data_IF_240841400469
#
_entry.id   IF_240841400469
#
_cell.length_a   1.000
_cell.length_b   1.000
_cell.length_c   1.000
_cell.angle_alpha   90.00
_cell.angle_beta   90.00
_cell.angle_gamma   90.00
#
_symmetry.space_group_name_H-M   'P 1'
#
loop_
_entity.id
_entity.type
_entity.pdbx_description
1 polymer ?
#
# COMPACT_ATOMS: atom_id res chain seq x y z
N UNK A 1 53.26 6.76 43.25
CA UNK A 1 52.87 5.84 42.16
C UNK A 1 51.24 6.70 41.97
N UNK A 2 51.04 7.37 40.88
CA UNK A 2 49.06 7.75 40.80
C UNK A 2 48.43 6.79 40.41
N UNK A 3 47.09 6.92 41.29
CA UNK A 3 45.86 6.68 40.81
C UNK A 3 45.33 7.22 39.23
N UNK A 4 45.14 6.57 38.55
CA UNK A 4 44.61 6.53 37.03
C UNK A 4 43.23 6.42 36.71
N UNK A 5 42.44 7.78 36.65
CA UNK A 5 41.27 8.33 35.81
C UNK A 5 39.96 7.35 36.15
N UNK A 6 39.11 8.71 36.81
CA UNK A 6 37.86 8.33 36.53
C UNK A 6 37.48 9.04 34.93
N UNK A 7 36.60 8.79 34.60
CA UNK A 7 35.78 9.39 33.51
C UNK A 7 34.23 8.78 33.59
N UNK A 8 33.34 9.92 33.84
CA UNK A 8 32.13 9.24 34.13
C UNK A 8 31.22 10.57 33.35
N UNK A 9 30.88 10.20 31.89
CA UNK A 9 30.28 10.91 31.32
C UNK A 9 28.63 10.86 31.36
N UNK A 10 28.03 11.48 32.40
CA UNK A 10 26.94 11.57 32.44
C UNK A 10 26.62 13.05 31.46
N UNK A 11 25.63 13.46 30.26
CA UNK A 11 25.51 14.06 29.74
C UNK A 11 23.61 14.08 29.51
N UNK A 12 23.06 14.81 30.47
CA UNK A 12 21.73 15.08 30.70
C UNK A 12 21.39 15.78 29.47
N UNK A 13 19.83 15.80 29.17
CA UNK A 13 18.35 16.93 28.94
C UNK A 13 17.84 16.24 28.53
N UNK A 14 16.58 16.16 27.68
CA UNK A 14 15.38 16.98 29.01
C UNK A 14 14.25 15.97 28.34
N UNK A 15 13.53 15.69 29.51
CA UNK A 15 11.91 16.06 29.36
C UNK A 15 11.78 17.50 29.15
N UNK A 16 10.16 17.56 27.61
CA UNK A 16 9.89 18.94 27.34
C UNK A 16 8.44 18.06 27.69
N UNK A 17 7.76 18.41 28.36
CA UNK A 17 6.13 18.29 28.67
C UNK A 17 6.09 20.12 28.77
N UNK A 18 5.22 20.51 27.68
CA UNK A 18 4.67 21.86 27.43
C UNK A 18 3.09 21.55 27.25
N UNK A 19 2.35 22.11 28.05
CA UNK A 19 0.94 22.41 27.33
C UNK A 19 0.81 23.77 26.74
N UNK A 20 -0.09 23.73 26.07
CA UNK A 20 -0.43 25.28 25.51
C UNK A 20 -1.63 25.23 25.01
N UNK A 21 -2.37 25.88 25.00
CA UNK A 21 -4.13 26.03 25.13
C UNK A 21 -4.30 26.53 23.90
N UNK A 22 -5.24 25.60 22.93
CA UNK A 22 -6.80 26.06 22.31
C UNK A 22 -6.31 26.54 21.35
N UNK A 23 -6.94 26.18 19.69
CA UNK A 23 -7.42 26.56 19.10
C UNK A 23 -8.34 25.76 17.98
N UNK A 24 -9.45 25.57 17.91
CA UNK A 24 -10.70 25.05 17.78
C UNK A 24 -10.68 25.91 15.65
N UNK A 25 -9.59 25.06 14.69
CA UNK A 25 -10.15 25.95 13.93
C UNK A 25 -11.06 24.65 12.74
N UNK A 26 -11.69 25.35 12.51
CA UNK A 26 -12.93 25.02 11.26
C UNK A 26 -11.84 24.90 10.17
N UNK A 27 -11.06 24.15 9.42
CA UNK A 27 -10.71 24.25 8.57
C UNK A 27 -11.65 23.79 6.92
N UNK A 28 -12.19 24.68 6.80
CA UNK A 28 -12.63 24.59 5.13
C UNK A 28 -11.83 23.79 4.39
N UNK A 29 -12.33 22.58 3.53
CA UNK A 29 -11.65 22.08 2.82
C UNK A 29 -11.23 22.54 1.55
N UNK A 30 -9.59 23.04 1.44
CA UNK A 30 -9.61 23.12 0.24
C UNK A 30 -7.97 22.65 0.11
N UNK A 31 -7.62 21.00 -0.16
CA UNK A 31 -6.53 20.16 -0.35
C UNK A 31 -6.00 20.57 -1.39
N UNK A 32 -5.07 21.35 -1.44
CA UNK A 32 -3.59 22.00 -2.36
C UNK A 32 -3.13 20.88 -2.60
N UNK A 33 -2.66 20.40 -3.99
CA UNK A 33 -2.19 19.48 -3.67
C UNK A 33 -0.61 19.28 -3.59
N UNK A 34 0.10 18.75 -2.33
CA UNK A 34 1.10 18.59 -1.61
C UNK A 34 1.51 17.66 -3.03
N UNK A 35 3.07 18.25 -3.64
CA UNK A 35 3.74 17.48 -4.76
C UNK A 35 4.53 16.55 -3.77
N UNK A 36 4.08 15.57 -3.48
CA UNK A 36 4.80 14.12 -2.41
C UNK A 36 4.91 13.58 -3.67
N UNK A 37 6.10 12.51 -4.57
CA UNK A 37 5.87 11.92 -5.43
C UNK A 37 5.73 10.47 -4.80
N UNK A 38 4.33 10.57 -4.92
CA UNK A 38 3.78 9.07 -4.43
C UNK A 38 4.31 8.08 -5.78
N UNK A 39 4.77 6.84 -4.70
CA UNK A 39 5.67 6.26 -5.62
C UNK A 39 3.79 5.40 -6.66
N UNK A 40 2.96 5.76 -6.68
CA UNK A 40 1.82 5.14 -7.67
C UNK A 40 1.95 5.17 -8.84
N UNK A 41 3.09 5.62 -9.65
CA UNK A 41 3.04 5.85 -10.87
C UNK A 41 3.90 4.66 -11.69
N UNK A 42 4.58 3.91 -11.32
CA UNK A 42 5.22 3.16 -11.52
C UNK A 42 4.71 1.52 -12.25
N UNK A 43 4.87 0.88 -13.13
CA UNK A 43 4.31 -0.39 -13.52
C UNK A 43 2.39 -0.35 -13.44
N UNK A 44 1.36 0.21 -13.88
CA UNK A 44 0.09 0.09 -14.12
C UNK A 44 -0.10 -0.44 -15.47
N UNK A 45 0.53 -0.70 -16.30
CA UNK A 45 0.00 -0.83 -17.60
C UNK A 45 -0.46 -2.49 -17.60
N UNK A 46 -0.16 -3.30 -16.91
CA UNK A 46 0.61 -4.65 -17.34
C UNK A 46 -0.39 -5.46 -15.40
N UNK A 47 -1.03 -4.77 -15.06
CA UNK A 47 -2.34 -5.05 -14.29
C UNK A 47 -3.45 -4.62 -14.82
N UNK A 48 -4.16 -5.80 -15.08
CA UNK A 48 -5.74 -5.99 -14.81
C UNK A 48 -6.81 -6.53 -14.51
N UNK A 49 -8.05 -5.88 -14.30
CA UNK A 49 -8.85 -6.73 -13.16
C UNK A 49 -10.20 -6.58 -14.19
N UNK A 50 -10.64 -7.37 -14.99
CA UNK A 50 -11.99 -7.77 -15.40
C UNK A 50 -13.32 -8.45 -14.80
N UNK A 51 -14.55 -7.96 -14.95
CA UNK A 51 -14.80 -7.02 -15.64
C UNK A 51 -14.35 -5.73 -13.93
N UNK A 52 -14.86 -4.43 -14.27
CA UNK A 52 -14.55 -3.55 -13.21
C UNK A 52 -15.84 -3.06 -12.63
N UNK A 53 -17.04 -3.36 -12.76
CA UNK A 53 -18.15 -3.16 -12.33
C UNK A 53 -19.26 -3.98 -12.61
N UNK A 54 -20.35 -3.99 -11.90
CA UNK A 54 -21.59 -5.10 -12.07
C UNK A 54 -22.12 -4.84 -10.89
N UNK A 55 -23.25 -6.17 -10.70
CA UNK A 55 -23.99 -6.44 -9.37
C UNK A 55 -23.45 -7.78 -8.84
N UNK A 56 -23.75 -7.66 -7.74
CA UNK A 56 -23.86 -9.07 -6.54
C UNK A 56 -24.11 -9.86 -7.30
N UNK A 57 -23.70 -11.06 -7.30
CA UNK A 57 -22.35 -11.25 -7.05
C UNK A 57 -21.55 -11.08 -8.42
N UNK A 58 -20.43 -10.58 -8.37
CA UNK A 58 -19.22 -9.99 -9.52
C UNK A 58 -18.29 -11.42 -8.95
N UNK A 59 -18.27 -11.41 -10.48
CA UNK A 59 -17.04 -12.54 -10.49
C UNK A 59 -15.84 -11.86 -11.15
N UNK A 60 -14.81 -11.81 -10.92
CA UNK A 60 -13.80 -11.33 -11.35
C UNK A 60 -12.51 -11.91 -11.74
N UNK A 61 -11.55 -11.35 -12.66
CA UNK A 61 -10.07 -12.05 -12.96
C UNK A 61 -8.95 -11.24 -12.97
N UNK A 62 -8.34 -10.86 -11.80
CA UNK A 62 -7.15 -10.10 -11.94
C UNK A 62 -6.02 -11.11 -13.03
N UNK A 63 -4.81 -10.08 -13.75
CA UNK A 63 -4.26 -10.59 -14.41
C UNK A 63 -3.00 -10.02 -14.33
N UNK A 64 -1.77 -10.11 -14.51
CA UNK A 64 -0.41 -9.51 -14.10
C UNK A 64 0.62 -10.25 -15.26
N UNK A 65 1.57 -9.13 -15.50
CA UNK A 65 2.34 -9.58 -16.09
C UNK A 65 3.65 -8.64 -16.57
N UNK A 66 4.86 -8.39 -15.37
CA UNK A 66 5.41 -7.47 -14.74
C UNK A 66 6.54 -7.39 -16.20
N UNK A 67 6.88 -6.00 -16.48
CA UNK A 67 7.57 -5.79 -17.96
C UNK A 67 8.80 -5.08 -16.99
N UNK A 68 8.58 -4.06 -16.55
CA UNK A 68 9.64 -2.94 -15.59
C UNK A 68 9.69 -3.14 -13.72
N UNK A 69 9.46 -4.42 -13.91
CA UNK A 69 9.80 -5.03 -11.89
C UNK A 69 10.43 -6.44 -12.24
N UNK A 70 10.84 -6.67 -11.01
CA UNK A 70 11.28 -8.47 -10.57
C UNK A 70 10.52 -8.16 -9.25
N UNK A 71 9.72 -9.51 -9.58
CA UNK A 71 8.96 -10.37 -8.72
C UNK A 71 9.71 -11.21 -8.71
N UNK A 72 9.83 -12.19 -7.37
CA UNK A 72 10.46 -13.49 -7.10
C UNK A 72 9.09 -14.04 -6.72
N UNK A 73 8.02 -13.13 -6.16
CA UNK A 73 6.51 -13.62 -5.68
C UNK A 73 5.65 -12.16 -5.82
N UNK A 74 4.32 -12.30 -6.48
CA UNK A 74 3.16 -11.70 -5.95
C UNK A 74 2.42 -11.81 -5.48
N UNK A 75 1.57 -10.85 -4.27
CA UNK A 75 0.37 -11.14 -3.56
C UNK A 75 -0.64 -10.45 -4.37
N UNK A 76 -2.21 -10.52 -4.40
CA UNK A 76 -3.11 -9.81 -4.68
C UNK A 76 -3.61 -9.61 -3.33
N UNK A 77 -3.96 -8.44 -3.62
CA UNK A 77 -5.41 -8.17 -2.12
C UNK A 77 -6.13 -7.23 -3.23
N UNK A 78 -7.21 -8.03 -2.80
CA UNK A 78 -9.08 -7.79 -3.17
C UNK A 78 -9.50 -6.25 -2.53
N UNK A 79 -9.24 -6.19 -1.51
CA UNK A 79 -9.87 -5.05 -0.34
C UNK A 79 -11.03 -5.05 0.09
N UNK A 80 -11.92 -6.41 -0.03
CA UNK A 80 -12.79 -7.10 1.13
C UNK A 80 -12.26 -7.32 2.01
N UNK A 81 -10.99 -7.79 2.18
CA UNK A 81 -10.07 -8.40 3.12
C UNK A 81 -9.64 -10.16 2.88
N UNK A 82 -9.95 -10.49 1.43
CA UNK A 82 -9.53 -11.37 1.05
C UNK A 82 -7.98 -11.42 0.75
N UNK A 83 -6.97 -11.92 0.44
CA UNK A 83 -5.39 -12.11 -0.24
C UNK A 83 -5.75 -13.72 -0.87
N UNK A 84 -4.41 -13.36 -1.87
CA UNK A 84 -4.14 -14.86 -2.64
C UNK A 84 -2.79 -15.66 -1.76
N UNK A 85 -1.75 -14.52 -0.81
CA UNK A 85 -1.07 -15.14 -0.01
C UNK A 85 0.36 -14.84 -1.70
N UNK A 86 1.21 -15.47 -0.83
CA UNK A 86 2.43 -15.30 -1.78
C UNK A 86 2.10 -15.99 -3.08
N UNK A 87 2.30 -15.47 -3.97
CA UNK A 87 2.33 -16.69 -5.72
C UNK A 87 3.34 -16.43 -6.56
N UNK A 88 3.98 -17.68 -6.37
CA UNK A 88 5.75 -17.68 -6.89
C UNK A 88 5.34 -17.76 -8.94
N UNK A 89 5.95 -17.11 -9.41
CA UNK A 89 5.84 -16.84 -10.98
C UNK A 89 5.37 -15.19 -11.57
N UNK A 90 6.42 -15.39 -12.20
CA UNK A 90 6.52 -13.45 -13.27
C UNK A 90 4.93 -13.27 -13.62
N UNK A 91 4.56 -13.78 -14.22
CA UNK A 91 3.09 -13.86 -14.80
C UNK A 91 1.81 -14.82 -14.43
N UNK A 92 1.14 -14.05 -14.39
CA UNK A 92 -0.16 -14.54 -13.97
C UNK A 92 -1.28 -14.31 -13.97
N UNK A 93 -2.32 -15.39 -13.52
CA UNK A 93 -3.93 -14.61 -14.01
C UNK A 93 -5.11 -15.44 -12.14
N UNK A 94 -5.77 -15.21 -11.97
CA UNK A 94 -6.54 -15.40 -10.55
C UNK A 94 -8.05 -15.09 -10.63
N UNK A 95 -9.22 -15.62 -10.13
CA UNK A 95 -10.01 -15.27 -9.91
C UNK A 95 -10.66 -14.94 -8.87
N UNK A 96 -11.61 -13.84 -8.47
CA UNK A 96 -12.09 -13.07 -7.16
C UNK A 96 -13.46 -13.31 -7.78
N UNK A 97 -14.43 -13.33 -6.74
CA UNK A 97 -15.80 -13.19 -6.40
C UNK A 97 -16.19 -12.36 -5.00
N UNK A 98 -17.20 -11.34 -5.32
CA UNK A 98 -17.48 -10.14 -4.67
C UNK A 98 -18.84 -10.06 -4.61
N UNK A 99 -19.29 -10.46 -3.00
CA UNK A 99 -20.54 -11.25 -2.69
C UNK A 99 -21.33 -9.82 -1.94
N UNK A 100 -20.62 -8.92 -1.91
CA UNK A 100 -21.37 -7.94 -1.21
C UNK A 100 -20.90 -6.04 -2.45
N UNK A 101 -21.91 -5.38 -2.11
CA UNK A 101 -21.82 -4.25 -2.50
C UNK A 101 -21.01 -3.36 -2.03
N UNK A 102 -20.11 -2.54 -2.78
CA UNK A 102 -19.18 -1.76 -2.50
C UNK A 102 -18.57 -1.17 -3.27
N UNK A 103 -16.84 -0.14 -2.56
CA UNK A 103 -15.44 0.19 -3.98
C UNK A 103 -14.85 -0.51 -3.29
N UNK A 104 -13.92 -1.28 -4.26
CA UNK A 104 -13.00 -2.21 -3.74
C UNK A 104 -11.42 -1.61 -4.69
N UNK A 105 -10.54 -1.99 -3.58
CA UNK A 105 -9.42 -1.68 -4.25
C UNK A 105 -8.47 -2.71 -4.58
N UNK A 106 -8.34 -3.37 -5.72
CA UNK A 106 -7.23 -4.52 -6.04
C UNK A 106 -5.94 -3.93 -6.05
N UNK A 107 -4.88 -4.71 -5.16
CA UNK A 107 -3.92 -4.32 -5.29
C UNK A 107 -2.76 -5.30 -5.63
N UNK A 108 -1.76 -5.23 -6.69
CA UNK A 108 -1.20 -6.46 -6.61
C UNK A 108 0.25 -6.20 -5.93
N UNK A 109 0.79 -6.75 -5.23
CA UNK A 109 2.22 -6.27 -4.46
C UNK A 109 3.44 -7.60 -5.04
N UNK A 110 3.49 -6.54 -5.89
CA UNK A 110 5.41 -7.80 -6.74
C UNK A 110 6.60 -7.19 -6.00
N UNK A 111 7.05 -8.32 -5.33
CA UNK A 111 8.30 -7.96 -4.09
C UNK A 111 9.61 -9.09 -4.66
N UNK A 112 10.61 -9.00 -4.24
CA UNK A 112 11.43 -9.76 -4.34
C UNK A 112 13.03 -9.24 -3.18
N UNK A 113 13.92 -10.16 -3.98
CA UNK A 113 15.67 -9.83 -2.87
C UNK A 113 15.63 -8.29 -2.87
N UNK A 114 15.37 -8.25 -3.97
CA UNK A 114 15.83 -6.26 -4.09
C UNK A 114 14.34 -5.38 -4.20
N UNK A 115 14.41 -4.50 -2.90
CA UNK A 115 13.11 -4.04 -2.81
C UNK A 115 13.05 -2.59 -4.00
N UNK A 116 14.51 -2.63 -4.27
CA UNK A 116 14.19 -1.25 -5.38
C UNK A 116 13.42 -1.57 -6.41
N UNK A 117 13.31 -2.63 -6.92
CA UNK A 117 12.56 -3.15 -8.13
C UNK A 117 11.50 -3.49 -7.67
N UNK A 118 10.84 -3.72 -6.67
CA UNK A 118 8.87 -3.58 -6.10
C UNK A 118 8.51 -2.83 -7.27
N UNK A 119 7.08 -3.49 -7.36
CA UNK A 119 5.95 -2.67 -7.39
C UNK A 119 4.61 -2.97 -6.68
N UNK A 120 3.47 -2.32 -7.00
CA UNK A 120 2.61 -2.38 -6.54
C UNK A 120 1.13 -1.67 -7.21
N UNK A 121 0.74 -1.81 -8.39
CA UNK A 121 -0.10 -1.43 -8.85
C UNK A 121 -1.66 -2.09 -8.46
N UNK A 122 -2.14 -0.90 -8.78
CA UNK A 122 -3.54 -1.44 -8.93
C UNK A 122 -4.58 -0.60 -8.87
N UNK A 123 -5.99 -1.09 -9.21
CA UNK A 123 -7.28 -1.14 -10.04
C UNK A 123 -8.53 -0.85 -9.13
N UNK A 124 -9.37 -0.15 -9.32
CA UNK A 124 -10.41 -0.14 -8.88
C UNK A 124 -12.13 -1.07 -9.39
N UNK A 125 -12.60 -1.75 -8.54
CA UNK A 125 -13.80 -2.49 -8.74
C UNK A 125 -15.12 -1.62 -8.17
N UNK A 126 -15.97 -1.60 -8.67
CA UNK A 126 -17.28 -1.08 -8.35
C UNK A 126 -18.44 -2.14 -8.34
N UNK A 127 -19.10 -2.48 -6.88
CA UNK A 127 -19.93 -3.28 -7.39
C UNK A 127 -21.33 -3.00 -6.85
N UNK A 128 -22.61 -3.05 -7.20
CA UNK A 128 -23.69 -2.32 -7.31
C UNK A 128 -24.50 -3.78 -6.74
N UNK A 129 -25.35 -3.20 -5.53
CA UNK A 129 -26.31 -3.72 -5.07
C UNK A 129 -27.32 -4.13 -6.34
N UNK A 130 -28.19 -5.08 -6.11
CA UNK A 130 -29.78 -5.13 -6.57
C UNK A 130 -30.58 -4.71 -6.13
#
# INVERSE_FOLDING_TARGET
MKPNRANKHNTRRPAYRSRFSQVLVWAVLTALPILLHTPDAMADATFTVTPTSGSVPLAVTAFWDPVDCICDYVEIIWGDGDSTGMMFGFSGSIDHTYTSAGTYTVQATCAGDNPSLSCNPQRTVTVSGG
#
